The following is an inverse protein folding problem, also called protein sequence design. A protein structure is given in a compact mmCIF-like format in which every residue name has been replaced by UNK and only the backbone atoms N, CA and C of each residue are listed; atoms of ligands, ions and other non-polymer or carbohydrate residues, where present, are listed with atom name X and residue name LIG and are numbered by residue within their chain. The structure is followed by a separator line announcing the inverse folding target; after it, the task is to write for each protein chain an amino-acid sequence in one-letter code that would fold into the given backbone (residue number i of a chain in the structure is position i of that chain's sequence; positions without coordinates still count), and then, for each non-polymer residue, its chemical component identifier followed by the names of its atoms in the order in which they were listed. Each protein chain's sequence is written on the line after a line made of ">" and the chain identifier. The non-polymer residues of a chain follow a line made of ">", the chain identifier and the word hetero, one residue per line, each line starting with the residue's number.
data_IF_629369917285
#
_entry.id   IF_629369917285
#
_cell.length_a   1.000
_cell.length_b   1.000
_cell.length_c   1.000
_cell.angle_alpha   90.00
_cell.angle_beta   90.00
_cell.angle_gamma   90.00
#
_symmetry.space_group_name_H-M   'P 1'
#
loop_
_entity.id
_entity.type
_entity.pdbx_description
1 polymer ?
#
# COMPACT_ATOMS: atom_id res chain seq x y z
N UNK A 1 17.38 -54.74 -27.79
CA UNK A 1 17.39 -55.16 -28.41
C UNK A 1 15.60 -54.62 -28.91
N UNK A 2 16.10 -53.95 -30.00
CA UNK A 2 15.00 -53.39 -31.42
C UNK A 2 14.30 -52.04 -30.74
N UNK A 3 14.57 -50.79 -30.90
CA UNK A 3 14.90 -50.39 -32.32
C UNK A 3 13.31 -50.92 -33.25
N UNK A 4 11.92 -49.64 -33.14
CA UNK A 4 11.68 -49.52 -34.05
C UNK A 4 11.20 -47.87 -34.56
N UNK A 5 12.03 -47.59 -35.63
CA UNK A 5 11.64 -46.42 -36.49
C UNK A 5 10.40 -46.54 -37.38
N UNK A 6 9.72 -45.27 -37.53
CA UNK A 6 9.26 -45.28 -39.08
C UNK A 6 8.92 -43.78 -38.92
N UNK A 7 9.84 -42.80 -40.10
CA UNK A 7 9.21 -41.61 -40.56
C UNK A 7 8.05 -41.69 -41.67
N UNK A 8 7.19 -40.28 -41.59
CA UNK A 8 6.48 -40.11 -42.94
C UNK A 8 6.13 -38.77 -42.80
N UNK A 9 7.26 -38.01 -44.01
CA UNK A 9 6.92 -36.74 -44.28
C UNK A 9 5.51 -36.03 -45.04
N UNK A 10 5.34 -35.33 -45.43
CA UNK A 10 4.85 -34.32 -47.08
C UNK A 10 3.38 -33.84 -46.23
N UNK A 11 2.91 -32.28 -46.11
CA UNK A 11 3.22 -31.14 -47.20
C UNK A 11 2.08 -30.76 -47.43
N UNK A 12 1.71 -29.53 -47.58
CA UNK A 12 1.58 -28.86 -48.40
C UNK A 12 1.87 -27.09 -47.96
N UNK A 13 2.70 -26.67 -48.77
CA UNK A 13 2.39 -25.14 -49.15
C UNK A 13 1.57 -24.33 -49.47
N UNK A 14 0.20 -23.94 -49.19
CA UNK A 14 -0.54 -23.34 -49.79
C UNK A 14 -0.10 -21.81 -49.81
N UNK A 15 0.70 -20.82 -50.69
CA UNK A 15 0.78 -19.52 -50.94
C UNK A 15 -0.12 -19.12 -51.23
N UNK A 16 -0.63 -18.26 -49.91
CA UNK A 16 -2.22 -17.58 -50.69
C UNK A 16 -1.94 -15.83 -50.61
N UNK A 17 -1.58 -15.28 -51.70
CA UNK A 17 -0.94 -14.02 -51.77
C UNK A 17 -2.53 -13.46 -52.26
N UNK A 18 -3.66 -12.17 -51.51
CA UNK A 18 -4.03 -11.39 -51.91
C UNK A 18 -4.66 -10.71 -50.95
N UNK A 19 -4.58 -9.54 -51.06
CA UNK A 19 -5.19 -8.43 -50.42
C UNK A 19 -4.64 -7.74 -49.32
N UNK A 20 -4.08 -7.02 -49.17
CA UNK A 20 -3.70 -5.71 -48.12
C UNK A 20 -4.93 -4.94 -48.20
N UNK A 21 -5.81 -5.63 -47.20
CA UNK A 21 -6.86 -4.18 -47.04
C UNK A 21 -6.36 -3.56 -46.00
N UNK A 22 -5.74 -2.51 -46.15
CA UNK A 22 -5.56 -0.79 -45.44
C UNK A 22 -6.64 -0.53 -44.61
N UNK A 23 -7.26 -1.49 -43.51
CA UNK A 23 -7.78 -1.63 -42.13
C UNK A 23 -7.21 -0.02 -41.81
N UNK A 24 -7.80 0.63 -41.87
CA UNK A 24 -7.63 1.77 -40.59
C UNK A 24 -7.81 1.55 -39.42
N UNK A 25 -6.29 1.41 -39.05
CA UNK A 25 -6.48 1.00 -37.56
C UNK A 25 -6.84 1.96 -36.95
N UNK A 26 -7.70 1.76 -36.52
CA UNK A 26 -8.56 3.27 -35.59
C UNK A 26 -7.09 2.80 -34.22
N UNK A 27 -6.71 4.33 -33.74
CA UNK A 27 -5.55 3.63 -32.89
C UNK A 27 -6.25 2.72 -31.60
N UNK A 28 -5.74 1.60 -31.66
CA UNK A 28 -6.13 0.57 -30.16
C UNK A 28 -6.36 1.95 -29.27
N UNK A 29 -7.19 2.03 -28.60
CA UNK A 29 -7.07 2.74 -27.16
C UNK A 29 -6.12 2.72 -26.00
N UNK A 30 -5.26 3.58 -26.33
CA UNK A 30 -3.62 3.53 -25.41
C UNK A 30 -4.19 2.66 -24.04
N UNK A 31 -3.74 2.09 -23.63
CA UNK A 31 -4.17 1.05 -21.90
C UNK A 31 -4.04 2.17 -21.01
N UNK A 32 -3.52 3.14 -21.33
CA UNK A 32 -3.49 3.87 -20.46
C UNK A 32 -4.66 4.86 -18.96
N UNK A 33 -5.46 5.07 -19.16
CA UNK A 33 -6.60 5.18 -18.32
C UNK A 33 -7.06 4.39 -17.37
N UNK A 34 -6.87 2.94 -17.67
CA UNK A 34 -8.24 1.73 -16.76
C UNK A 34 -7.18 1.94 -15.15
N UNK A 35 -8.05 3.33 -14.43
CA UNK A 35 -7.94 2.96 -13.22
C UNK A 35 -8.09 1.25 -12.67
N UNK A 36 -7.12 0.48 -11.56
CA UNK A 36 -7.48 -0.51 -11.15
C UNK A 36 -9.28 -0.31 -10.30
N UNK A 37 -9.81 -1.03 -10.45
CA UNK A 37 -11.08 -1.44 -10.09
C UNK A 37 -11.09 -1.70 -8.39
N UNK A 38 -11.85 -1.35 -7.76
CA UNK A 38 -12.21 -1.83 -6.27
C UNK A 38 -11.57 -3.07 -5.75
N UNK A 39 -11.93 -4.00 -6.54
CA UNK A 39 -11.35 -5.76 -6.31
C UNK A 39 -9.94 -5.54 -6.82
N UNK A 40 -9.78 -4.98 -7.67
CA UNK A 40 -8.37 -5.51 -7.97
C UNK A 40 -7.02 -4.94 -7.07
N UNK A 41 -7.98 -3.63 -6.75
CA UNK A 41 -6.80 -3.31 -5.64
C UNK A 41 -6.91 -4.03 -4.19
N UNK A 42 -8.73 -4.16 -4.16
CA UNK A 42 -8.55 -5.06 -2.27
C UNK A 42 -7.64 -6.39 -2.67
N UNK A 43 -7.61 -7.25 -3.95
CA UNK A 43 -6.83 -8.55 -4.16
C UNK A 43 -5.46 -8.01 -4.12
N UNK A 44 -4.96 -6.81 -4.90
CA UNK A 44 -3.45 -6.56 -4.88
C UNK A 44 -3.52 -6.61 -3.13
N UNK A 45 -3.89 -5.88 -2.39
CA UNK A 45 -3.66 -5.42 -1.25
C UNK A 45 -3.52 -6.70 -0.23
N UNK A 46 -4.79 -7.11 -0.26
CA UNK A 46 -4.27 -8.89 -0.01
C UNK A 46 -3.23 -9.71 0.05
N UNK A 47 -2.72 -9.54 -1.26
CA UNK A 47 -1.80 -10.80 -1.68
C UNK A 47 -0.39 -10.06 -1.41
N UNK A 48 -0.30 -8.99 -1.73
CA UNK A 48 1.17 -7.93 -0.62
C UNK A 48 0.84 -8.06 0.75
N UNK A 49 -0.32 -8.58 1.11
CA UNK A 49 0.02 -8.69 2.81
C UNK A 49 0.49 -10.49 2.76
N UNK A 50 -0.19 -11.57 1.89
CA UNK A 50 0.13 -12.55 2.47
C UNK A 50 1.09 -12.58 1.93
N UNK A 51 1.93 -11.73 1.22
CA UNK A 51 3.66 -12.33 0.19
C UNK A 51 4.29 -11.44 1.81
N UNK A 52 4.13 -10.48 1.87
CA UNK A 52 4.67 -10.01 3.39
C UNK A 52 4.73 -10.60 4.62
N UNK A 53 3.87 -11.15 5.19
CA UNK A 53 3.75 -12.28 5.81
C UNK A 53 4.71 -13.86 5.71
N UNK A 54 4.52 -14.42 4.60
CA UNK A 54 4.94 -15.72 3.66
C UNK A 54 6.54 -15.14 3.99
N UNK A 55 6.76 -14.35 3.59
CA UNK A 55 8.44 -13.75 3.92
C UNK A 55 8.96 -13.58 4.93
N UNK A 56 8.41 -12.97 5.61
CA UNK A 56 8.75 -12.81 7.58
C UNK A 56 8.66 -14.37 7.64
N UNK A 57 7.57 -14.92 7.96
CA UNK A 57 7.66 -16.38 8.26
C UNK A 57 8.68 -16.92 8.09
N UNK A 58 9.01 -17.22 6.67
CA UNK A 58 10.66 -18.15 6.07
C UNK A 58 11.57 -17.50 7.03
N UNK A 59 11.35 -15.80 6.62
CA UNK A 59 13.08 -15.05 7.40
C UNK A 59 13.27 -15.97 9.38
N UNK A 60 12.19 -15.97 9.69
CA UNK A 60 11.99 -15.82 11.49
C UNK A 60 12.20 -17.88 11.54
N UNK A 61 11.87 -18.88 10.30
CA UNK A 61 12.08 -20.21 10.39
C UNK A 61 11.64 -20.66 11.93
N UNK A 62 10.35 -20.66 11.54
CA UNK A 62 9.41 -20.56 12.89
C UNK A 62 9.27 -21.82 13.50
N UNK A 63 10.00 -22.47 14.63
CA UNK A 63 9.38 -23.96 14.89
C UNK A 63 8.01 -24.75 15.23
N UNK A 64 7.52 -25.60 15.23
CA UNK A 64 6.43 -26.23 15.45
C UNK A 64 5.86 -25.93 16.44
N UNK A 65 6.58 -25.08 17.62
CA UNK A 65 5.15 -24.70 18.79
C UNK A 65 5.05 -23.34 18.56
N UNK A 66 6.29 -22.27 17.56
CA UNK A 66 5.72 -21.41 17.04
C UNK A 66 4.33 -20.60 16.42
N UNK A 67 4.33 -21.94 15.65
CA UNK A 67 3.23 -21.83 14.73
C UNK A 67 1.95 -21.13 15.02
N UNK A 68 1.63 -21.95 16.61
CA UNK A 68 0.10 -21.14 16.92
C UNK A 68 0.25 -19.87 16.80
N UNK A 69 1.42 -19.46 17.71
CA UNK A 69 1.35 -17.90 17.95
C UNK A 69 1.27 -17.02 17.04
N UNK A 70 2.16 -17.55 15.49
CA UNK A 70 2.29 -16.79 14.45
C UNK A 70 1.01 -16.54 13.94
N UNK A 71 -0.26 -17.89 13.87
CA UNK A 71 -1.63 -17.94 13.45
C UNK A 71 -2.21 -16.93 14.25
N UNK A 72 -2.41 -16.61 15.58
CA UNK A 72 -2.70 -15.61 16.46
C UNK A 72 -2.88 -13.85 15.88
N UNK A 73 -0.97 -13.83 15.88
CA UNK A 73 -0.40 -12.55 15.29
C UNK A 73 -1.10 -12.31 14.08
N UNK A 74 -1.03 -12.90 12.97
CA UNK A 74 -1.95 -12.60 11.75
C UNK A 74 -3.49 -12.56 12.11
N UNK A 75 -4.04 -13.03 12.71
CA UNK A 75 -5.56 -12.88 12.82
C UNK A 75 -5.86 -11.81 13.48
N UNK A 76 -4.66 -11.27 14.50
CA UNK A 76 -5.06 -10.00 15.11
C UNK A 76 -4.86 -8.62 14.76
N UNK A 77 -3.83 -9.08 13.35
CA UNK A 77 -3.15 -8.19 12.66
C UNK A 77 -3.61 -7.72 10.80
N UNK A 78 -5.11 -8.64 11.03
CA UNK A 78 -5.05 -8.33 9.55
C UNK A 78 -5.89 -7.63 9.46
N UNK A 79 -5.41 -6.30 8.60
CA UNK A 79 -6.08 -5.48 7.83
C UNK A 79 -7.87 -5.84 7.76
N UNK A 80 -8.61 -4.92 8.22
CA UNK A 80 -9.93 -5.45 7.41
C UNK A 80 -10.16 -5.24 6.37
N UNK A 81 -11.42 -6.64 5.91
CA UNK A 81 -11.50 -6.98 4.50
C UNK A 81 -12.58 -5.15 4.81
N UNK A 82 -12.06 -4.73 2.96
CA UNK A 82 -12.22 -3.20 2.07
C UNK A 82 -13.94 -4.06 2.29
N UNK A 83 -14.68 -3.94 2.71
CA UNK A 83 -16.35 -3.97 2.04
C UNK A 83 -16.83 -3.37 0.96
N UNK A 84 -16.13 -2.64 0.13
CA UNK A 84 -16.17 -2.16 -1.25
C UNK A 84 -16.94 -0.54 -0.79
N UNK A 85 -17.34 -0.09 0.70
CA UNK A 85 -18.09 0.82 1.44
C UNK A 85 -16.79 1.61 0.79
N UNK A 86 -16.53 2.48 0.39
CA UNK A 86 -15.49 3.91 0.21
C UNK A 86 -16.16 4.21 2.08
N UNK A 87 -14.98 4.51 2.78
CA UNK A 87 -15.68 4.94 4.02
C UNK A 87 -15.83 6.23 3.73
N UNK A 88 -17.48 6.73 4.00
CA UNK A 88 -18.04 7.85 3.30
C UNK A 88 -17.42 8.91 3.05
N UNK A 89 -16.96 9.61 2.23
CA UNK A 89 -16.24 11.12 2.35
C UNK A 89 -17.39 11.56 2.82
N UNK A 90 -17.52 11.91 4.60
CA UNK A 90 -17.98 12.57 4.77
C UNK A 90 -17.96 13.98 4.18
N UNK A 91 -18.77 15.33 3.57
CA UNK A 91 -18.20 15.70 2.67
C UNK A 91 -17.66 17.17 3.52
N UNK A 92 -16.23 16.91 3.43
CA UNK A 92 -15.22 17.83 5.20
C UNK A 92 -15.54 19.57 4.72
N UNK A 93 -15.77 19.78 3.57
CA UNK A 93 -16.75 21.01 3.20
C UNK A 93 -17.46 21.50 3.87
N UNK A 94 -18.39 20.58 3.98
CA UNK A 94 -19.80 21.20 4.69
C UNK A 94 -19.66 20.89 5.85
N UNK A 95 -18.71 20.49 6.79
CA UNK A 95 -18.70 20.44 8.05
C UNK A 95 -17.97 21.94 9.11
N UNK A 96 -18.60 22.41 9.91
CA UNK A 96 -18.38 23.31 10.79
C UNK A 96 -17.07 22.60 11.28
N UNK A 97 -15.96 24.08 12.22
CA UNK A 97 -14.82 23.54 12.38
C UNK A 97 -14.69 22.73 13.91
N UNK A 98 -15.48 22.95 14.69
CA UNK A 98 -15.54 21.95 15.87
C UNK A 98 -16.15 20.39 15.63
N UNK A 99 -16.87 20.35 14.34
CA UNK A 99 -17.21 19.10 13.59
C UNK A 99 -16.14 18.36 13.03
N UNK A 100 -15.61 19.16 12.71
CA UNK A 100 -14.61 18.46 11.88
C UNK A 100 -13.46 18.18 12.73
N UNK A 101 -12.87 19.05 13.97
CA UNK A 101 -12.51 18.46 14.99
C UNK A 101 -12.84 17.11 15.86
N UNK A 102 -14.28 17.11 15.99
CA UNK A 102 -15.00 15.66 16.18
C UNK A 102 -14.77 14.93 15.81
N UNK A 103 -14.56 15.05 14.28
CA UNK A 103 -14.73 13.63 13.39
C UNK A 103 -13.32 13.35 12.91
N UNK A 104 -12.29 14.11 13.20
CA UNK A 104 -10.92 13.61 13.72
C UNK A 104 -10.46 12.85 14.69
N UNK A 105 -11.24 13.67 15.93
CA UNK A 105 -11.03 12.81 17.21
C UNK A 105 -11.72 11.21 17.35
N UNK A 106 -12.79 11.55 16.41
CA UNK A 106 -13.45 9.72 16.14
C UNK A 106 -12.65 9.31 15.44
N UNK A 107 -11.62 9.53 14.41
CA UNK A 107 -10.53 8.72 13.76
C UNK A 107 -9.61 8.41 14.15
N UNK A 108 -8.92 9.32 15.17
CA UNK A 108 -7.95 9.28 16.03
C UNK A 108 -8.04 7.86 17.19
N UNK A 109 -9.44 7.77 17.52
CA UNK A 109 -9.87 6.74 18.83
C UNK A 109 -9.81 5.50 17.78
N UNK A 110 -10.71 5.52 16.90
CA UNK A 110 -10.06 4.07 16.07
C UNK A 110 -9.25 3.19 15.66
N UNK A 111 -7.92 4.64 15.15
CA UNK A 111 -6.85 4.46 14.88
C UNK A 111 -5.67 3.56 16.08
N UNK A 112 -6.40 4.09 17.72
CA UNK A 112 -5.92 3.83 19.17
C UNK A 112 -6.07 2.32 19.23
N UNK A 113 -7.71 2.47 19.22
CA UNK A 113 -8.10 0.68 19.48
C UNK A 113 -7.76 -0.39 18.35
N UNK A 114 -6.71 -0.09 16.85
CA UNK A 114 -6.39 -0.66 16.33
C UNK A 114 -4.60 -1.16 16.39
N UNK A 115 -4.60 -0.06 16.77
CA UNK A 115 -3.13 -0.27 17.50
C UNK A 115 -2.52 -0.92 19.20
N UNK A 116 -4.18 -0.57 20.05
CA UNK A 116 -3.68 -1.17 21.30
C UNK A 116 -3.98 -2.80 20.85
N UNK A 117 -4.79 -3.36 19.55
CA UNK A 117 -5.02 -4.64 19.56
C UNK A 117 -3.52 -5.28 18.73
N UNK A 118 -2.97 -3.91 18.08
CA UNK A 118 -1.62 -4.40 17.43
C UNK A 118 -0.29 -4.91 18.49
N UNK A 119 -0.36 -3.67 19.22
CA UNK A 119 0.01 -3.64 20.41
C UNK A 119 0.21 -5.16 21.10
N UNK A 120 -0.47 -5.76 21.57
CA UNK A 120 -1.31 -6.55 22.50
C UNK A 120 -1.11 -8.05 21.21
N UNK A 121 -1.06 -7.83 20.02
CA UNK A 121 -0.77 -8.93 19.08
C UNK A 121 1.17 -9.54 19.33
N UNK A 122 1.40 -8.40 18.99
CA UNK A 122 2.90 -7.60 18.84
C UNK A 122 3.95 -8.84 19.93
N UNK A 123 3.29 -7.91 21.24
CA UNK A 123 4.17 -8.77 22.52
C UNK A 123 3.83 -10.39 22.73
N UNK A 124 2.74 -10.22 22.41
CA UNK A 124 2.16 -11.63 22.87
C UNK A 124 3.34 -12.43 21.80
N UNK A 125 3.35 -12.68 20.46
CA UNK A 125 4.05 -12.93 19.60
C UNK A 125 5.65 -13.38 19.78
N UNK A 126 6.05 -11.67 20.23
CA UNK A 126 7.48 -11.51 20.42
C UNK A 126 7.76 -12.15 21.34
N UNK A 127 7.40 -12.53 22.59
CA UNK A 127 7.96 -13.43 23.90
C UNK A 127 7.75 -14.46 23.76
N UNK A 128 7.24 -15.55 22.59
CA UNK A 128 7.61 -16.74 22.21
C UNK A 128 9.00 -16.93 20.81
N UNK A 129 9.20 -15.46 20.24
CA UNK A 129 10.20 -15.72 19.59
C UNK A 129 11.66 -15.81 20.43
N UNK A 130 12.76 -16.39 19.77
CA UNK A 130 14.05 -16.44 20.32
C UNK A 130 14.92 -14.76 20.35
N UNK A 131 16.37 -14.84 20.83
CA UNK A 131 16.86 -13.43 20.69
C UNK A 131 17.08 -13.07 19.22
N UNK A 132 17.50 -14.26 18.26
CA UNK A 132 17.58 -14.02 17.17
C UNK A 132 16.42 -13.55 16.12
N UNK A 133 15.39 -14.67 16.02
CA UNK A 133 14.33 -14.35 15.76
C UNK A 133 13.46 -12.99 15.90
N UNK A 134 13.61 -12.66 17.23
CA UNK A 134 13.03 -11.17 17.47
C UNK A 134 14.31 -9.64 16.93
N UNK A 135 15.30 -10.14 16.74
CA UNK A 135 16.26 -9.14 15.94
C UNK A 135 15.84 -9.20 14.35
N UNK A 136 15.61 -10.26 13.61
CA UNK A 136 14.75 -10.38 12.48
C UNK A 136 13.25 -9.92 12.24
N UNK A 137 12.46 -10.24 13.47
CA UNK A 137 11.04 -9.35 13.65
C UNK A 137 11.12 -7.42 13.37
N UNK A 138 12.42 -7.32 14.73
CA UNK A 138 12.27 -6.07 15.02
C UNK A 138 12.80 -5.23 13.19
N UNK A 139 13.56 -5.84 12.44
CA UNK A 139 13.97 -5.41 11.04
C UNK A 139 12.78 -5.55 9.99
N UNK A 140 12.32 -6.73 10.19
CA UNK A 140 11.16 -7.10 8.56
C UNK A 140 9.78 -6.97 9.34
N UNK A 141 9.15 -7.62 10.73
CA UNK A 141 8.36 -7.25 10.88
C UNK A 141 7.18 -6.09 11.54
N UNK A 142 7.45 -5.35 11.33
CA UNK A 142 6.82 -3.93 11.66
C UNK A 142 6.95 -2.87 10.12
N UNK A 143 7.45 -3.39 9.49
CA UNK A 143 7.82 -2.29 7.50
C UNK A 143 8.30 -1.83 8.02
N UNK A 144 10.08 -2.19 8.01
CA UNK A 144 11.35 -1.63 8.22
C UNK A 144 10.89 0.51 7.07
N UNK A 145 11.90 1.33 7.50
CA UNK A 145 12.04 2.46 7.51
C UNK A 145 11.63 3.11 5.85
N UNK A 146 11.44 2.28 5.08
CA UNK A 146 10.62 2.17 3.76
C UNK A 146 9.23 2.94 3.60
N UNK A 147 8.53 2.26 4.69
CA UNK A 147 6.89 2.93 4.66
C UNK A 147 6.56 4.80 5.45
N UNK A 148 7.35 5.13 5.35
CA UNK A 148 7.84 6.42 5.61
C UNK A 148 8.54 7.51 4.62
N UNK A 149 8.61 6.64 3.97
CA UNK A 149 9.59 7.50 2.18
C UNK A 149 8.29 8.13 1.09
N UNK A 150 7.04 7.65 1.67
CA UNK A 150 6.09 8.16 1.04
C UNK A 150 5.27 9.16 1.97
N UNK A 151 5.94 9.96 2.55
CA UNK A 151 5.97 11.16 3.15
C UNK A 151 6.22 12.57 2.69
N UNK A 152 6.62 12.22 1.04
CA UNK A 152 7.24 13.38 -0.22
C UNK A 152 5.76 14.00 -0.58
N UNK A 153 4.55 14.22 0.51
CA UNK A 153 3.89 15.21 0.59
C UNK A 153 4.41 16.98 0.56
N UNK A 154 5.15 17.18 -0.79
CA UNK A 154 5.53 18.35 -0.58
C UNK A 154 6.50 18.66 -1.99
N UNK A 155 6.51 18.22 -2.65
CA UNK A 155 7.85 18.88 -3.53
C UNK A 155 7.65 17.89 -5.38
N UNK A 156 6.56 18.58 -5.81
CA UNK A 156 6.69 17.84 -7.33
C UNK A 156 5.50 18.51 -7.95
N UNK A 157 5.45 19.48 -8.72
CA UNK A 157 5.32 19.93 -10.05
C UNK A 157 3.42 20.43 -10.01
N UNK A 158 3.14 21.29 -9.26
CA UNK A 158 2.35 22.51 -9.99
C UNK A 158 3.22 23.15 -11.09
N UNK A 159 3.43 23.32 -12.32
CA UNK A 159 3.52 24.31 -13.20
C UNK A 159 2.23 25.53 -13.28
N UNK A 160 2.68 26.50 -13.32
CA UNK A 160 1.93 27.71 -13.84
C UNK A 160 0.44 27.30 -13.88
N UNK A 161 -0.58 28.15 -13.08
CA UNK A 161 -1.32 29.30 -13.50
C UNK A 161 -1.63 30.17 -12.18
N UNK A 162 -1.41 31.56 -12.81
CA UNK A 162 -2.05 32.52 -11.69
C UNK A 162 -1.37 32.68 -10.12
N UNK A 163 -0.50 33.69 -9.63
CA UNK A 163 -1.49 35.59 -10.07
C UNK A 163 -1.51 36.26 -8.96
N UNK A 164 -0.72 36.15 -7.87
CA UNK A 164 -1.06 37.43 -6.97
C UNK A 164 0.29 37.78 -6.09
N UNK A 165 0.39 39.42 -6.69
CA UNK A 165 2.16 39.54 -6.41
C UNK A 165 2.67 39.61 -4.99
N UNK A 166 3.78 39.73 -5.35
CA UNK A 166 4.93 39.99 -4.09
C UNK A 166 5.10 41.27 -4.33
N UNK A 167 4.40 41.87 -3.95
CA UNK A 167 5.04 43.21 -2.96
C UNK A 167 5.03 43.37 -1.60
N UNK A 168 6.39 43.57 -1.47
CA UNK A 168 6.92 43.64 -0.01
C UNK A 168 5.85 44.07 1.25
N UNK A 169 6.01 43.26 2.26
CA UNK A 169 5.71 44.36 3.49
C UNK A 169 6.01 43.45 4.26
N UNK A 170 6.73 43.92 5.55
CA UNK A 170 7.26 43.18 6.86
C UNK A 170 5.98 42.70 7.62
N UNK A 171 6.05 41.75 8.09
CA UNK A 171 4.35 41.02 9.23
C UNK A 171 5.46 41.11 10.41
N UNK A 172 5.95 41.77 10.85
CA UNK A 172 6.02 41.55 12.65
C UNK A 172 4.50 41.29 13.27
N UNK A 173 4.59 40.45 14.13
CA UNK A 173 3.68 40.54 15.40
C UNK A 173 2.70 39.49 15.39
N UNK A 174 3.23 38.22 16.36
CA UNK A 174 2.41 38.15 17.42
C UNK A 174 3.19 36.77 18.21
N UNK A 175 2.94 37.71 19.57
CA UNK A 175 3.36 37.00 20.82
C UNK A 175 5.35 37.14 21.20
N UNK A 176 5.12 38.31 21.78
CA UNK A 176 6.05 38.86 23.24
C UNK A 176 7.48 38.83 23.70
N UNK A 177 8.20 39.86 23.87
CA UNK A 177 8.93 40.26 24.47
C UNK A 177 9.62 39.02 25.30
N UNK A 178 10.70 38.12 25.00
CA UNK A 178 11.29 37.34 25.72
C UNK A 178 12.52 38.27 26.74
N UNK A 179 11.99 37.90 28.51
CA UNK A 179 12.63 38.15 28.99
C UNK A 179 13.77 38.86 29.31
N UNK A 180 14.40 39.54 29.30
CA UNK A 180 15.86 39.95 29.75
C UNK A 180 16.38 40.78 30.91
N UNK A 181 17.38 40.35 31.44
CA UNK A 181 18.14 40.76 32.51
C UNK A 181 17.48 41.46 33.76
N UNK A 182 17.98 41.26 35.33
CA UNK A 182 18.02 41.53 36.09
C UNK A 182 18.39 40.83 37.25
#
# INVERSE_FOLDING_TARGET
>A
MNILRKSILIGFTVLGMAAAQAQEAKPAPTQHDAHPSKEQMQAKMADMYAKRQARLHDLLKLTAQQESAWANYQAAIKPPAFDGKRAEHKPFDKLTAPERLTLALDMTKKREAFLETRVKAVTAFYGQLNPAQQTLFDEHGLGGERGGRHGRWGRGHHGQRGGWGHGGEQHEGWGGPGSQRG
#
